data_IF_400917471603
#
_entry.id   IF_400917471603
#
_cell.length_a   1.000
_cell.length_b   1.000
_cell.length_c   1.000
_cell.angle_alpha   90.00
_cell.angle_beta   90.00
_cell.angle_gamma   90.00
#
_symmetry.space_group_name_H-M   'P 1'
#
loop_
_entity.id
_entity.type
_entity.pdbx_description
1 polymer ?
#
# COMPACT_ATOMS: atom_id res chain seq x y z
N UNK A 1 15.76 -9.00 -0.92
CA UNK A 1 15.34 -8.81 1.05
C UNK A 1 14.16 -9.07 1.17
N UNK A 2 13.49 -8.60 2.38
CA UNK A 2 12.12 -9.11 2.53
C UNK A 2 10.99 -7.77 2.02
N UNK A 3 10.13 -8.25 1.20
CA UNK A 3 9.53 -7.15 1.03
C UNK A 3 8.63 -6.90 1.90
N UNK A 4 8.17 -5.55 1.93
CA UNK A 4 7.44 -5.32 2.67
C UNK A 4 5.94 -4.58 1.86
N UNK A 5 5.06 -5.37 2.08
CA UNK A 5 3.66 -5.30 1.74
C UNK A 5 2.31 -4.45 1.75
N UNK A 6 2.65 -4.77 3.11
CA UNK A 6 2.06 -3.85 4.50
C UNK A 6 2.70 -3.58 5.67
N UNK A 7 2.38 -2.34 5.66
CA UNK A 7 3.01 -1.49 7.32
C UNK A 7 1.83 -0.90 7.76
N UNK A 8 2.62 -0.36 8.95
CA UNK A 8 1.22 0.23 10.31
C UNK A 8 2.15 1.76 10.27
N UNK A 9 1.50 2.66 10.61
CA UNK A 9 1.85 4.16 10.37
C UNK A 9 0.41 4.76 10.91
N UNK A 10 0.43 5.87 11.68
CA UNK A 10 -0.08 6.60 12.70
C UNK A 10 -1.34 5.62 13.25
N UNK A 11 -1.69 4.28 13.84
CA UNK A 11 -2.49 3.38 14.01
C UNK A 11 -3.37 2.85 11.90
N UNK A 12 -2.86 3.53 11.10
CA UNK A 12 -3.30 2.30 10.09
C UNK A 12 -2.31 1.80 9.60
N UNK A 13 -3.12 0.71 8.51
CA UNK A 13 -2.64 0.13 8.23
C UNK A 13 -2.55 0.70 6.32
N UNK A 14 -1.13 0.40 6.42
CA UNK A 14 -0.89 0.81 4.36
C UNK A 14 -0.69 -0.26 3.53
N UNK A 15 -0.82 0.06 2.18
CA UNK A 15 -0.59 -0.97 1.39
C UNK A 15 0.55 -0.38 0.55
N UNK A 16 1.50 -1.18 0.37
CA UNK A 16 2.14 -0.79 -0.82
C UNK A 16 2.48 -1.86 -2.08
N UNK A 17 1.80 -1.45 -3.28
CA UNK A 17 1.04 -2.38 -3.89
C UNK A 17 1.83 -2.47 -5.03
N UNK A 18 3.46 -0.76 -5.27
CA UNK A 18 3.72 -1.09 -6.65
C UNK A 18 4.78 0.00 -6.58
N UNK A 19 5.86 0.01 -7.25
CA UNK A 19 7.33 0.96 -7.64
C UNK A 19 6.79 1.83 -8.44
N UNK A 20 6.24 1.39 -9.74
CA UNK A 20 5.16 2.11 -10.73
C UNK A 20 4.35 4.09 -10.21
N UNK A 21 5.35 4.38 -11.07
CA UNK A 21 4.13 5.93 -10.95
C UNK A 21 4.68 6.68 -12.42
N UNK A 22 3.56 7.01 -12.56
CA UNK A 22 3.23 8.17 -14.04
C UNK A 22 3.90 9.11 -13.42
N UNK A 23 3.83 9.77 -12.38
CA UNK A 23 4.82 11.02 -11.69
C UNK A 23 6.48 10.86 -11.68
N UNK A 24 6.46 12.18 -11.87
CA UNK A 24 8.51 12.25 -11.17
C UNK A 24 8.01 13.63 -10.54
N UNK A 25 7.45 13.61 -9.65
CA UNK A 25 6.97 14.75 -8.64
C UNK A 25 8.89 14.92 -8.08
N UNK A 26 9.32 16.45 -8.15
CA UNK A 26 10.29 17.22 -7.90
C UNK A 26 10.88 16.89 -5.93
N UNK A 27 9.90 17.00 -5.03
CA UNK A 27 9.33 16.23 -4.30
C UNK A 27 9.31 15.18 -3.44
N UNK A 28 9.19 13.84 -4.37
CA UNK A 28 8.99 12.82 -4.28
C UNK A 28 9.75 11.90 -2.88
N UNK A 29 9.78 11.41 -1.77
CA UNK A 29 10.07 10.94 -0.69
C UNK A 29 11.07 9.79 -1.54
N UNK A 30 10.68 8.57 -2.73
CA UNK A 30 11.95 8.11 -3.05
C UNK A 30 12.97 8.16 -3.45
N UNK A 31 13.33 9.51 -4.01
CA UNK A 31 14.70 10.17 -4.61
C UNK A 31 15.31 10.16 -2.77
N UNK A 32 14.47 10.47 -2.19
CA UNK A 32 15.68 11.18 -0.65
C UNK A 32 15.28 10.27 0.44
N UNK A 33 15.08 8.91 0.52
CA UNK A 33 15.09 8.06 1.41
C UNK A 33 14.36 6.30 1.10
N UNK A 34 15.16 5.32 1.46
CA UNK A 34 14.48 3.99 0.73
C UNK A 34 13.68 3.39 1.63
N UNK A 35 12.86 4.25 2.43
CA UNK A 35 11.46 4.02 3.47
C UNK A 35 11.12 5.15 4.00
N UNK A 36 9.57 4.58 4.64
CA UNK A 36 9.23 5.56 6.08
C UNK A 36 8.98 4.55 6.99
N UNK A 37 8.90 5.11 8.14
CA UNK A 37 8.76 4.77 9.54
C UNK A 37 9.60 3.26 9.73
N UNK A 38 10.87 2.82 9.38
CA UNK A 38 11.51 2.30 9.59
C UNK A 38 11.37 1.35 8.33
N UNK A 39 10.57 1.08 7.80
CA UNK A 39 10.06 0.07 6.61
C UNK A 39 10.79 0.37 5.24
N UNK A 40 11.59 -0.35 5.10
CA UNK A 40 11.85 -0.34 3.05
C UNK A 40 11.03 -0.34 2.33
N UNK A 41 10.52 0.98 1.78
CA UNK A 41 9.24 0.45 0.99
C UNK A 41 9.62 0.15 -0.87
N UNK A 42 10.66 0.11 -1.28
CA UNK A 42 11.06 -0.45 -2.45
C UNK A 42 11.23 -1.93 -2.58
N UNK A 43 10.18 -2.34 -3.34
CA UNK A 43 10.08 -3.78 -3.79
C UNK A 43 10.53 -4.51 -4.97
N UNK A 44 11.35 -5.51 -4.61
CA UNK A 44 12.29 -6.41 -4.81
C UNK A 44 10.77 -6.90 -6.03
N UNK A 45 9.62 -7.32 -5.50
CA UNK A 45 8.47 -8.09 -7.05
C UNK A 45 7.23 -7.01 -6.12
N UNK A 46 6.53 -6.90 -6.95
CA UNK A 46 4.81 -6.83 -6.71
C UNK A 46 4.19 -7.66 -6.32
N UNK A 47 3.29 -7.56 -5.14
CA UNK A 47 2.46 -8.12 -4.43
C UNK A 47 1.68 -8.92 -5.40
N UNK A 48 0.96 -10.05 -4.96
CA UNK A 48 -0.63 -10.26 -5.67
C UNK A 48 -1.31 -9.70 -4.59
N UNK A 49 -2.77 -10.12 -4.97
CA UNK A 49 -4.07 -9.44 -4.02
C UNK A 49 -4.04 -10.70 -2.51
N UNK A 50 -3.69 -11.52 -3.11
CA UNK A 50 -3.65 -12.81 -2.14
C UNK A 50 -2.62 -12.29 -1.02
N UNK A 51 -1.21 -12.35 -1.58
CA UNK A 51 -0.39 -11.52 -0.80
C UNK A 51 -0.67 -10.66 0.19
N UNK A 52 -1.03 -9.90 -0.55
CA UNK A 52 -1.87 -8.73 0.47
C UNK A 52 -2.40 -8.93 1.76
N UNK A 53 -4.18 -9.65 1.29
CA UNK A 53 -5.08 -10.39 1.26
C UNK A 53 -4.51 -10.99 3.24
N UNK A 54 -3.26 -11.65 3.40
CA UNK A 54 -2.52 -12.80 4.28
C UNK A 54 -2.15 -12.06 5.24
N UNK A 55 -1.37 -11.06 5.02
CA UNK A 55 -1.17 -9.94 5.85
C UNK A 55 -1.95 -8.77 6.34
N UNK A 56 -3.06 -8.86 6.38
CA UNK A 56 -3.89 -8.10 6.95
C UNK A 56 -4.62 -8.41 7.56
N UNK A 57 -4.57 -8.51 8.94
CA UNK A 57 -5.27 -8.93 10.05
C UNK A 57 -7.05 -8.86 9.90
N UNK A 58 -7.04 -8.25 11.65
CA UNK A 58 -8.80 -7.59 11.62
C UNK A 58 -9.00 -6.56 10.54
N UNK A 59 -9.81 -6.09 9.37
CA UNK A 59 -9.72 -5.04 8.71
C UNK A 59 -10.53 -3.67 10.04
N UNK A 60 -11.39 -4.60 10.81
CA UNK A 60 -12.30 -3.40 11.76
C UNK A 60 -11.08 -2.63 12.63
N UNK A 61 -9.37 -3.20 12.95
CA UNK A 61 -8.97 -2.96 13.88
C UNK A 61 -8.52 -1.46 13.47
N UNK A 62 -8.23 -0.97 12.34
CA UNK A 62 -7.63 0.37 11.67
C UNK A 62 -8.51 0.86 11.34
N UNK A 63 -8.62 2.48 11.76
CA UNK A 63 -9.25 3.46 11.21
C UNK A 63 -9.41 3.33 9.84
N UNK A 64 -8.45 3.24 9.44
CA UNK A 64 -8.65 3.35 7.86
C UNK A 64 -7.28 2.14 6.98
N UNK A 65 -7.55 1.36 6.26
CA UNK A 65 -6.56 1.38 5.59
C UNK A 65 -6.44 1.33 4.21
N UNK A 66 -5.13 2.01 4.32
CA UNK A 66 -4.37 3.14 2.79
C UNK A 66 -3.91 2.44 1.80
N UNK A 67 -4.29 2.88 0.45
CA UNK A 67 -3.03 2.31 -0.75
C UNK A 67 -2.77 3.73 -0.43
N UNK A 68 -1.17 3.49 -0.15
CA UNK A 68 -0.03 4.26 -0.44
C UNK A 68 1.31 3.50 -0.31
N UNK A 69 2.11 3.83 -1.25
CA UNK A 69 3.82 3.70 -1.26
C UNK A 69 4.56 4.59 -1.96
N UNK A 70 5.90 3.60 -2.61
CA UNK A 70 6.69 4.51 -3.20
C UNK A 70 5.71 4.62 -4.78
N UNK A 71 5.07 3.90 -5.52
CA UNK A 71 4.46 4.47 -6.40
C UNK A 71 3.04 4.24 -6.46
N UNK A 72 2.35 4.53 -7.72
CA UNK A 72 0.72 4.92 -7.98
C UNK A 72 0.00 3.69 -7.72
N UNK A 73 -0.58 3.78 -6.99
CA UNK A 73 -1.58 2.02 -5.94
C UNK A 73 -2.67 1.67 -7.58
N UNK A 74 -2.94 3.19 -8.65
CA UNK A 74 -4.25 3.14 -9.39
C UNK A 74 -3.40 2.18 -10.82
N UNK A 75 -2.08 2.21 -10.70
CA UNK A 75 -1.14 1.51 -11.52
C UNK A 75 -1.80 0.11 -11.82
N UNK A 76 -2.34 -0.55 -10.31
CA UNK A 76 -2.40 -2.24 -10.24
C UNK A 76 -3.88 -1.92 -10.15
N UNK A 77 -4.57 -1.20 -10.11
CA UNK A 77 -6.28 -1.21 -10.50
C UNK A 77 -6.79 -2.92 -10.16
N UNK A 78 -6.49 -3.45 -10.93
CA UNK A 78 -7.37 -5.18 -10.28
C UNK A 78 -7.07 -5.53 -9.21
N UNK A 79 -5.85 -5.48 -8.77
CA UNK A 79 -5.30 -6.02 -7.31
C UNK A 79 -5.62 -5.04 -6.42
N UNK A 80 -5.77 -3.45 -7.01
CA UNK A 80 -6.16 -2.97 -5.85
C UNK A 80 -7.99 -2.91 -5.45
N UNK A 81 -8.58 -3.34 -6.08
CA UNK A 81 -9.94 -3.17 -6.41
C UNK A 81 -10.19 -4.67 -5.48
N UNK A 82 -9.20 -5.64 -5.87
CA UNK A 82 -9.54 -7.47 -5.19
C UNK A 82 -9.61 -7.04 -3.65
N UNK A 83 -8.24 -6.27 -3.25
CA UNK A 83 -8.20 -6.09 -1.77
C UNK A 83 -8.74 -5.04 -1.01
N UNK A 84 -9.31 -4.06 -2.43
CA UNK A 84 -10.35 -3.62 -1.53
C UNK A 84 -11.62 -3.83 -0.96
N UNK A 85 -12.03 -4.74 -2.33
CA UNK A 85 -13.82 -5.52 -1.83
C UNK A 85 -13.69 -6.36 -0.37
N UNK A 86 -12.14 -7.31 -0.36
CA UNK A 86 -11.53 -8.24 0.76
C UNK A 86 -11.88 -7.04 1.89
N UNK A 87 -11.39 -5.94 1.99
CA UNK A 87 -11.35 -5.31 3.34
C UNK A 87 -12.59 -4.74 3.70
N UNK A 88 -13.63 -4.63 2.52
CA UNK A 88 -14.90 -4.10 2.49
C UNK A 88 -15.68 -5.09 3.16
N UNK A 89 -15.48 -5.97 2.74
CA UNK A 89 -16.20 -7.28 3.11
C UNK A 89 -16.11 -7.75 4.42
N UNK A 90 -14.98 -7.33 5.08
CA UNK A 90 -14.58 -7.81 6.36
C UNK A 90 -15.05 -6.37 7.17
N UNK A 91 -15.94 -5.53 6.93
CA UNK A 91 -16.20 -4.43 7.78
C UNK A 91 -15.04 -2.85 7.60
N UNK A 92 -14.31 -2.92 6.99
CA UNK A 92 -12.72 -2.34 7.27
C UNK A 92 -13.36 -1.19 6.28
N UNK A 93 -12.46 0.30 6.21
CA UNK A 93 -12.93 1.26 5.62
C UNK A 93 -11.12 1.47 4.75
N UNK A 94 -11.41 1.76 3.95
CA UNK A 94 -9.96 1.93 2.69
C UNK A 94 -10.28 3.40 2.13
N UNK A 95 -8.98 3.68 2.18
CA UNK A 95 -8.26 5.30 1.57
C UNK A 95 -7.35 5.44 0.45
N UNK A 96 -7.27 5.99 -0.56
CA UNK A 96 -6.20 6.17 -1.82
C UNK A 96 -5.98 7.31 -1.71
N UNK A 97 -4.68 7.07 -1.81
CA UNK A 97 -4.18 8.10 -1.99
C UNK A 97 -3.10 8.23 -3.59
N UNK A 98 -3.83 8.66 -4.79
CA UNK A 98 -3.53 8.66 -5.50
C UNK A 98 -2.51 10.61 -6.31
N UNK A 99 -1.82 10.30 -7.14
CA UNK A 99 -1.30 11.48 -7.94
C UNK A 99 -2.34 12.32 -8.59
N UNK A 100 -3.25 11.78 -8.83
CA UNK A 100 -4.27 12.81 -9.53
C UNK A 100 -5.47 11.83 -9.23
#
# INVERSE_FOLDING_TARGET
MNNVFTYELDDNLYINLTNRCTNACTFCIRNEYDGLGGYTLWLDKEPTAEEIIKEIPDPQKYPEIVFCGYGEPTARLEVLKEVAQYIKEKGGKTRLNTNG
#
